data_IF_061848400824
#
_entry.id   IF_061848400824
#
_cell.length_a   1.000
_cell.length_b   1.000
_cell.length_c   1.000
_cell.angle_alpha   90.00
_cell.angle_beta   90.00
_cell.angle_gamma   90.00
#
_symmetry.space_group_name_H-M   'P 1'
#
loop_
_entity.id
_entity.type
_entity.pdbx_description
1 polymer ?
#
# COMPACT_ATOMS: atom_id res chain seq x y z
N UNK A 1 -25.33 -40.18 53.01
CA UNK A 1 -25.44 -39.68 50.89
C UNK A 1 -23.97 -38.93 50.95
N UNK A 2 -22.52 -39.73 50.80
CA UNK A 2 -21.45 -38.80 50.36
C UNK A 2 -21.16 -38.60 48.83
N UNK A 3 -21.07 -37.37 48.82
CA UNK A 3 -20.17 -36.12 47.50
C UNK A 3 -19.83 -35.17 47.61
N UNK A 4 -18.56 -35.31 48.05
CA UNK A 4 -17.00 -35.26 47.45
C UNK A 4 -17.36 -33.63 46.94
N UNK A 5 -15.77 -33.18 47.25
CA UNK A 5 -15.31 -32.11 47.30
C UNK A 5 -14.84 -31.57 45.67
N UNK A 6 -15.16 -30.74 45.31
CA UNK A 6 -14.40 -30.34 43.43
C UNK A 6 -14.10 -28.49 43.64
N UNK A 7 -12.59 -29.34 43.55
CA UNK A 7 -11.90 -28.40 43.30
C UNK A 7 -11.72 -27.86 42.00
N UNK A 8 -12.62 -26.83 42.11
CA UNK A 8 -12.64 -25.53 40.44
C UNK A 8 -12.14 -24.36 41.15
N UNK A 9 -10.85 -23.79 41.56
CA UNK A 9 -11.02 -22.32 41.44
C UNK A 9 -9.25 -22.16 41.27
N UNK A 10 -9.13 -22.29 40.03
CA UNK A 10 -7.63 -21.94 39.12
C UNK A 10 -7.55 -21.99 38.08
N UNK A 11 -8.31 -21.22 36.98
CA UNK A 11 -8.65 -21.24 35.61
C UNK A 11 -8.59 -20.05 34.93
N UNK A 12 -8.66 -18.96 35.57
CA UNK A 12 -9.30 -17.54 34.94
C UNK A 12 -8.14 -16.70 34.73
N UNK A 13 -7.04 -17.09 34.82
CA UNK A 13 -5.48 -16.32 35.01
C UNK A 13 -5.01 -16.02 33.93
N UNK A 14 -5.03 -16.71 32.40
CA UNK A 14 -3.98 -17.24 31.93
C UNK A 14 -4.35 -16.33 30.30
N UNK A 15 -5.46 -16.13 30.02
CA UNK A 15 -6.11 -15.50 29.04
C UNK A 15 -6.24 -14.14 28.76
N UNK A 16 -5.50 -13.15 29.90
CA UNK A 16 -5.41 -11.45 29.39
C UNK A 16 -3.63 -11.54 28.91
N UNK A 17 -2.77 -12.34 28.78
CA UNK A 17 -1.22 -11.97 28.47
C UNK A 17 -1.07 -11.58 26.73
N UNK A 18 -1.93 -12.43 26.15
CA UNK A 18 -1.83 -12.13 24.44
C UNK A 18 -2.17 -11.00 23.67
N UNK A 19 -3.07 -10.34 24.29
CA UNK A 19 -3.63 -9.16 23.44
C UNK A 19 -2.70 -8.06 23.08
N UNK A 20 -1.56 -7.91 23.72
CA UNK A 20 -0.79 -6.76 23.13
C UNK A 20 0.50 -7.02 22.57
N UNK A 21 0.82 -8.57 21.50
CA UNK A 21 1.02 -8.20 20.77
C UNK A 21 1.30 -8.71 19.05
N UNK A 22 0.22 -7.45 18.64
CA UNK A 22 -0.11 -7.57 17.12
C UNK A 22 -0.88 -6.30 16.72
N UNK A 23 -0.77 -4.83 17.53
CA UNK A 23 -0.95 -3.79 16.61
C UNK A 23 0.54 -3.36 16.50
N UNK A 24 0.80 -4.23 15.00
CA UNK A 24 1.96 -3.90 14.43
C UNK A 24 1.13 -2.30 13.76
N UNK A 25 1.65 -1.51 13.71
CA UNK A 25 1.37 -0.49 13.02
C UNK A 25 1.65 -0.79 11.41
N UNK A 26 0.18 -0.78 11.11
CA UNK A 26 0.59 -0.93 9.16
C UNK A 26 1.62 0.42 8.28
N UNK A 27 2.97 -0.01 8.63
CA UNK A 27 3.15 1.05 7.91
C UNK A 27 2.87 1.86 6.32
N UNK A 28 1.92 2.53 6.48
CA UNK A 28 1.05 3.15 5.71
C UNK A 28 1.86 3.18 4.08
N UNK A 29 1.81 1.82 3.29
CA UNK A 29 2.29 1.58 2.03
C UNK A 29 2.31 2.77 1.10
N UNK A 30 3.45 3.38 1.16
CA UNK A 30 3.55 5.08 0.22
C UNK A 30 3.11 4.58 -1.18
N UNK A 31 2.39 5.18 -2.00
CA UNK A 31 2.10 4.62 -3.25
C UNK A 31 2.45 5.85 -3.73
N UNK A 32 2.94 5.98 -5.02
CA UNK A 32 3.15 6.65 -5.92
C UNK A 32 2.69 6.53 -7.49
N UNK A 33 1.77 7.03 -7.78
CA UNK A 33 1.33 7.09 -9.01
C UNK A 33 1.57 7.59 -10.41
N UNK A 34 2.46 7.20 -11.87
CA UNK A 34 3.15 7.64 -12.76
C UNK A 34 2.36 7.66 -13.84
N UNK A 35 2.25 9.13 -14.45
CA UNK A 35 1.26 9.26 -15.71
C UNK A 35 2.17 9.35 -16.60
N UNK A 36 2.75 8.25 -17.59
CA UNK A 36 3.54 8.48 -18.54
C UNK A 36 2.66 8.26 -19.57
N UNK A 37 3.60 9.24 -20.94
CA UNK A 37 3.07 9.45 -22.49
C UNK A 37 3.56 7.63 -23.04
N UNK A 38 2.84 7.03 -23.32
CA UNK A 38 2.68 5.94 -23.75
C UNK A 38 3.57 5.21 -24.99
N UNK A 39 4.66 5.55 -24.91
CA UNK A 39 5.96 4.79 -26.34
C UNK A 39 6.77 3.86 -25.61
N UNK A 40 7.38 3.27 -26.92
CA UNK A 40 8.80 2.15 -26.11
C UNK A 40 9.13 2.15 -24.84
N UNK A 41 10.01 3.85 -24.47
CA UNK A 41 11.02 3.39 -23.50
C UNK A 41 10.30 3.55 -22.04
N UNK A 42 8.93 3.56 -22.13
CA UNK A 42 7.88 3.45 -20.87
C UNK A 42 8.06 2.06 -20.26
N UNK A 43 8.36 1.20 -20.81
CA UNK A 43 8.97 -0.19 -20.21
C UNK A 43 10.28 -0.40 -19.39
N UNK A 44 11.45 0.64 -19.62
CA UNK A 44 12.12 0.66 -19.01
C UNK A 44 11.66 1.30 -17.79
N UNK A 45 10.98 1.91 -17.50
CA UNK A 45 10.94 2.94 -16.18
C UNK A 45 9.67 1.73 -15.50
N UNK A 46 9.19 0.75 -15.76
CA UNK A 46 8.68 -0.22 -15.34
C UNK A 46 9.22 -1.52 -14.84
N UNK A 47 10.81 -1.23 -15.21
CA UNK A 47 11.80 -2.26 -15.16
C UNK A 47 12.38 -1.41 -13.83
N UNK A 48 12.80 -0.22 -13.76
CA UNK A 48 13.50 0.51 -13.06
C UNK A 48 12.70 0.60 -11.67
N UNK A 49 11.46 0.99 -12.42
CA UNK A 49 10.68 1.40 -10.65
C UNK A 49 10.62 -0.20 -9.93
N UNK A 50 10.89 -1.38 -10.17
CA UNK A 50 10.78 -2.64 -9.41
C UNK A 50 11.82 -2.37 -8.57
N UNK A 51 12.88 -2.61 -8.83
CA UNK A 51 14.40 -1.54 -8.14
C UNK A 51 14.00 0.17 -7.32
N UNK A 52 13.16 0.39 -7.98
CA UNK A 52 13.07 1.55 -6.64
C UNK A 52 12.19 1.24 -5.48
N UNK A 53 11.18 0.13 -5.82
CA UNK A 53 9.86 -0.12 -5.00
C UNK A 53 10.56 -1.18 -3.82
N UNK A 54 11.47 -2.06 -4.09
CA UNK A 54 12.80 -2.94 -3.43
C UNK A 54 13.77 -2.30 -2.36
N UNK A 55 14.09 -0.78 -3.03
CA UNK A 55 14.73 -0.08 -2.29
C UNK A 55 14.35 0.68 -1.00
N UNK A 56 13.24 1.03 -1.32
CA UNK A 56 12.50 2.14 -0.75
C UNK A 56 11.05 1.82 0.01
N UNK A 57 10.42 0.73 -0.38
CA UNK A 57 9.17 -0.24 0.05
C UNK A 57 8.19 0.97 -0.41
N UNK A 58 8.10 2.15 -1.28
CA UNK A 58 7.23 2.53 -2.08
C UNK A 58 6.69 1.80 -2.99
N UNK A 59 5.05 1.64 -2.94
CA UNK A 59 4.74 1.00 -4.47
C UNK A 59 4.41 1.89 -5.17
N UNK A 60 4.91 1.51 -6.62
CA UNK A 60 4.20 2.41 -7.86
C UNK A 60 3.40 1.70 -8.61
N UNK A 61 2.14 2.47 -9.34
CA UNK A 61 1.27 2.65 -9.68
C UNK A 61 1.39 3.03 -11.44
N UNK A 62 0.91 3.19 -12.29
CA UNK A 62 0.90 3.27 -13.95
C UNK A 62 -0.02 3.76 -14.40
N UNK A 63 -0.06 4.40 -15.21
CA UNK A 63 -1.27 5.27 -15.83
C UNK A 63 -0.62 5.34 -17.17
N UNK A 64 -0.76 4.66 -18.42
CA UNK A 64 -0.33 4.92 -19.35
C UNK A 64 -1.10 5.75 -20.44
N UNK A 65 -0.66 6.73 -20.87
CA UNK A 65 -1.58 7.54 -21.90
C UNK A 65 -1.43 7.39 -23.08
N UNK A 66 -1.81 7.01 -24.29
CA UNK A 66 -1.40 7.32 -25.65
C UNK A 66 -0.69 9.03 -25.85
N UNK A 67 0.51 8.72 -26.61
CA UNK A 67 1.17 10.15 -26.94
C UNK A 67 0.18 11.25 -27.33
N UNK A 68 -0.34 10.99 -28.42
CA UNK A 68 -1.21 11.89 -28.92
C UNK A 68 -1.96 12.83 -27.76
N UNK A 69 -2.48 11.83 -26.96
CA UNK A 69 -3.67 12.72 -25.61
C UNK A 69 -2.88 12.88 -24.32
N UNK A 70 -1.38 12.72 -24.40
CA UNK A 70 -0.82 12.89 -23.38
C UNK A 70 -0.63 14.67 -22.65
N UNK A 71 -0.41 15.82 -23.59
CA UNK A 71 -0.76 16.96 -23.44
C UNK A 71 -2.20 17.49 -23.09
N UNK A 72 -2.85 16.77 -23.42
CA UNK A 72 -4.62 17.40 -23.06
C UNK A 72 -4.58 16.93 -21.78
N UNK A 73 -4.39 15.71 -21.44
CA UNK A 73 -4.53 14.75 -19.74
C UNK A 73 -3.88 15.55 -18.89
N UNK A 74 -2.31 15.94 -19.11
CA UNK A 74 -1.97 16.99 -18.39
C UNK A 74 -2.46 18.51 -18.28
N UNK A 75 -3.11 18.79 -18.97
CA UNK A 75 -3.61 20.28 -18.53
C UNK A 75 -4.42 19.88 -18.19
N UNK A 76 -5.65 19.18 -18.50
CA UNK A 76 -6.76 18.76 -17.17
C UNK A 76 -6.57 18.20 -15.96
N UNK A 77 -5.80 17.25 -15.51
CA UNK A 77 -5.24 17.09 -14.50
C UNK A 77 -4.56 18.65 -13.71
N UNK A 78 -3.76 19.02 -14.14
CA UNK A 78 -3.48 20.47 -13.80
C UNK A 78 -4.54 21.53 -13.42
N UNK A 79 -5.44 21.76 -14.42
CA UNK A 79 -6.22 22.77 -14.57
C UNK A 79 -7.67 22.36 -13.51
N UNK A 80 -8.06 20.94 -13.39
CA UNK A 80 -9.00 20.20 -12.27
C UNK A 80 -8.01 20.42 -10.94
N UNK A 81 -6.88 20.54 -10.82
CA UNK A 81 -6.20 20.44 -9.46
C UNK A 81 -6.41 18.86 -9.30
N UNK A 82 -6.23 17.93 -10.15
CA UNK A 82 -6.58 16.10 -10.03
C UNK A 82 -5.19 15.79 -9.07
N UNK A 83 -5.73 15.09 -8.76
CA UNK A 83 -4.60 13.85 -7.43
C UNK A 83 -4.43 12.46 -8.29
N UNK A 84 -4.69 12.20 -9.76
CA UNK A 84 -4.79 11.19 -10.12
C UNK A 84 -2.88 10.83 -10.35
N UNK A 85 -2.07 11.74 -10.44
CA UNK A 85 -0.65 11.39 -11.17
C UNK A 85 0.12 12.09 -9.81
N UNK A 86 1.14 11.74 -9.14
CA UNK A 86 2.17 12.12 -7.95
C UNK A 86 3.21 12.31 -9.27
N UNK A 87 3.35 12.07 -10.73
CA UNK A 87 4.67 12.40 -11.35
C UNK A 87 3.70 12.22 -12.81
N UNK A 88 4.31 13.36 -13.88
CA UNK A 88 3.65 13.49 -15.07
C UNK A 88 4.96 13.21 -16.18
N UNK A 89 5.21 12.65 -16.90
CA UNK A 89 6.16 12.11 -17.85
C UNK A 89 6.17 12.01 -19.33
#
# INVERSE_FOLDING_TARGET
MRFKTSKVAAAASVLAATALFSVGAQAQQKTLTLCWAAWDPANALVELSKDFTAKTGIAMKYEFVPWPNFAQRMLNELNSKGKLCDLLI
#
